data_IF_864297679133
#
_entry.id   IF_864297679133
#
_cell.length_a   1.000
_cell.length_b   1.000
_cell.length_c   1.000
_cell.angle_alpha   90.00
_cell.angle_beta   90.00
_cell.angle_gamma   90.00
#
_symmetry.space_group_name_H-M   'P 1'
#
loop_
_entity.id
_entity.type
_entity.pdbx_description
1 polymer ?
#
# COMPACT_ATOMS: atom_id res chain seq x y z
N UNK A 1 19.68 -6.14 -23.69
CA UNK A 1 19.18 -6.59 -22.57
C UNK A 1 19.23 -8.25 -23.58
N UNK A 2 19.97 -9.55 -23.56
CA UNK A 2 19.50 -10.37 -23.82
C UNK A 2 17.99 -10.82 -23.17
N UNK A 3 16.98 -11.11 -24.43
CA UNK A 3 15.48 -12.03 -24.31
C UNK A 3 15.52 -12.52 -22.83
N UNK A 4 16.32 -13.43 -22.90
CA UNK A 4 16.94 -14.38 -21.74
C UNK A 4 17.16 -14.21 -20.02
N UNK A 5 17.40 -12.75 -20.65
CA UNK A 5 17.54 -12.21 -18.95
C UNK A 5 16.24 -11.18 -18.55
N UNK A 6 15.18 -11.09 -19.18
CA UNK A 6 13.90 -10.71 -18.94
C UNK A 6 13.30 -11.81 -18.10
N UNK A 7 13.14 -12.82 -19.25
CA UNK A 7 12.62 -13.94 -18.78
C UNK A 7 12.56 -14.86 -17.28
N UNK A 8 14.35 -14.91 -17.50
CA UNK A 8 14.83 -15.15 -15.99
C UNK A 8 14.42 -14.23 -14.60
N UNK A 9 14.04 -13.09 -14.89
CA UNK A 9 13.57 -12.14 -13.82
C UNK A 9 12.08 -11.83 -13.96
N UNK A 10 11.09 -12.21 -14.67
CA UNK A 10 10.48 -12.30 -14.88
C UNK A 10 9.86 -13.86 -14.28
N UNK A 11 10.52 -14.51 -14.12
CA UNK A 11 10.42 -16.14 -13.72
C UNK A 11 10.39 -16.05 -12.14
N UNK A 12 11.60 -15.10 -11.15
CA UNK A 12 12.07 -14.80 -10.28
C UNK A 12 11.07 -14.31 -10.00
N UNK A 13 10.01 -13.25 -10.52
CA UNK A 13 9.19 -12.43 -10.11
C UNK A 13 7.71 -13.14 -9.67
N UNK A 14 7.77 -14.01 -10.66
CA UNK A 14 6.78 -14.96 -10.37
C UNK A 14 6.49 -15.71 -9.48
N UNK A 15 8.13 -16.59 -8.97
CA UNK A 15 8.00 -17.19 -7.57
C UNK A 15 8.26 -16.66 -6.52
N UNK A 16 8.89 -15.15 -6.36
CA UNK A 16 8.23 -14.36 -5.41
C UNK A 16 6.65 -14.11 -5.13
N UNK A 17 6.00 -14.31 -5.81
CA UNK A 17 4.48 -13.92 -6.01
C UNK A 17 3.73 -14.91 -5.61
N UNK A 18 4.20 -16.06 -6.05
CA UNK A 18 3.45 -17.33 -5.84
C UNK A 18 4.09 -17.81 -4.15
N UNK A 19 5.66 -17.48 -3.58
CA UNK A 19 5.81 -17.75 -1.99
C UNK A 19 4.77 -16.49 -1.70
N UNK A 20 4.47 -15.79 -1.44
CA UNK A 20 3.76 -14.67 -1.45
C UNK A 20 2.43 -15.17 -1.33
N UNK A 21 1.74 -15.60 -1.99
CA UNK A 21 0.73 -16.12 -2.09
C UNK A 21 0.78 -17.97 -0.90
N UNK A 22 1.31 -18.06 -1.22
CA UNK A 22 1.52 -19.72 -0.21
C UNK A 22 1.57 -19.33 1.23
N UNK A 23 2.35 -18.25 1.58
CA UNK A 23 2.81 -17.76 2.66
C UNK A 23 1.68 -16.99 3.68
N UNK A 24 0.44 -16.32 2.65
CA UNK A 24 -1.11 -15.63 2.84
C UNK A 24 -1.92 -17.49 3.51
N UNK A 25 -1.69 -18.37 3.01
CA UNK A 25 -2.37 -19.31 2.70
C UNK A 25 -2.66 -20.60 4.60
N UNK A 26 -1.76 -20.26 5.59
CA UNK A 26 -1.33 -20.77 6.40
C UNK A 26 -2.17 -19.77 7.58
N UNK A 27 -2.43 -18.96 7.37
CA UNK A 27 -3.19 -18.17 8.48
C UNK A 27 -4.78 -18.42 8.82
N UNK A 28 -5.47 -19.53 7.54
CA UNK A 28 -6.77 -19.14 8.17
C UNK A 28 -6.94 -21.23 8.88
N UNK A 29 -7.25 -21.18 10.39
CA UNK A 29 -8.18 -21.97 10.56
C UNK A 29 -7.78 -22.38 12.38
N UNK A 30 -8.39 -21.97 13.02
CA UNK A 30 -8.19 -21.57 14.53
C UNK A 30 -8.68 -22.82 14.89
N UNK A 31 -7.09 -23.46 16.05
CA UNK A 31 -7.33 -24.32 17.18
C UNK A 31 -7.48 -23.75 17.99
N UNK A 32 -8.16 -23.58 18.81
CA UNK A 32 -8.02 -23.03 19.96
C UNK A 32 -8.47 -24.30 21.27
N UNK A 33 -7.89 -24.58 21.42
CA UNK A 33 -7.72 -25.64 23.12
C UNK A 33 -7.47 -25.25 23.77
N UNK A 34 -8.05 -24.85 24.69
CA UNK A 34 -8.38 -24.12 26.10
C UNK A 34 -7.97 -24.70 27.22
N UNK A 35 -6.66 -24.52 27.88
CA UNK A 35 -6.55 -25.33 29.17
C UNK A 35 -7.22 -24.41 30.39
N UNK A 36 -8.04 -24.43 30.74
CA UNK A 36 -8.73 -23.64 32.28
C UNK A 36 -7.67 -22.48 32.67
N UNK A 37 -8.19 -21.68 33.59
CA UNK A 37 -8.67 -20.81 34.90
C UNK A 37 -8.79 -19.72 34.97
N UNK A 38 -9.64 -19.34 35.45
CA UNK A 38 -10.16 -18.08 36.70
C UNK A 38 -11.70 -17.46 36.08
N UNK A 39 -12.28 -18.20 36.38
CA UNK A 39 -13.48 -17.14 36.59
C UNK A 39 -13.87 -15.99 37.71
N UNK A 40 -13.16 -15.46 37.14
CA UNK A 40 -14.65 -13.98 37.99
C UNK A 40 -14.06 -12.15 37.43
N UNK A 41 -13.11 -11.71 36.58
CA UNK A 41 -12.79 -10.97 35.75
C UNK A 41 -13.01 -10.91 33.92
N UNK A 42 -13.95 -11.70 33.75
CA UNK A 42 -14.39 -12.20 32.08
C UNK A 42 -15.13 -11.23 32.05
N UNK A 43 -15.86 -10.39 32.66
CA UNK A 43 -17.03 -9.68 31.57
C UNK A 43 -16.56 -8.10 31.10
N UNK A 44 -14.99 -7.42 32.18
CA UNK A 44 -14.58 -6.79 31.67
C UNK A 44 -13.41 -6.78 30.32
N UNK A 45 -12.36 -8.18 31.10
CA UNK A 45 -11.73 -8.03 29.90
C UNK A 45 -12.23 -9.08 28.34
N UNK A 46 -13.35 -9.90 28.22
CA UNK A 46 -14.16 -9.81 27.10
C UNK A 46 -14.45 -9.11 26.17
N UNK A 47 -14.85 -7.68 27.00
CA UNK A 47 -15.21 -6.64 26.11
C UNK A 47 -14.25 -5.37 26.01
N UNK A 48 -13.37 -6.02 26.26
CA UNK A 48 -11.55 -5.38 26.13
C UNK A 48 -10.82 -5.78 24.85
N UNK A 49 -11.06 -7.11 25.26
CA UNK A 49 -10.01 -8.17 23.96
C UNK A 49 -10.84 -7.96 23.11
N UNK A 50 -12.30 -7.78 23.03
CA UNK A 50 -13.35 -8.12 22.03
C UNK A 50 -13.25 -6.28 20.73
N UNK A 51 -13.22 -4.95 21.97
CA UNK A 51 -12.69 -3.89 21.10
C UNK A 51 -11.52 -3.75 20.67
N UNK A 52 -10.06 -4.37 21.14
CA UNK A 52 -8.79 -4.09 21.15
C UNK A 52 -8.86 -4.88 19.71
N UNK A 53 -9.19 -5.61 19.38
CA UNK A 53 -9.12 -6.77 17.91
C UNK A 53 -10.05 -6.07 17.02
N UNK A 54 -11.16 -5.33 17.42
CA UNK A 54 -11.51 -4.57 15.96
C UNK A 54 -11.03 -3.29 15.79
N UNK A 55 -10.30 -3.01 16.72
CA UNK A 55 -9.36 -1.64 16.53
C UNK A 55 -8.11 -2.33 15.75
N UNK A 56 -7.64 -3.05 16.04
CA UNK A 56 -6.01 -3.67 15.09
C UNK A 56 -6.62 -4.62 13.86
N UNK A 57 -7.64 -5.48 13.88
CA UNK A 57 -8.43 -5.81 12.42
C UNK A 57 -8.85 -4.79 11.50
N UNK A 58 -9.73 -3.89 12.06
CA UNK A 58 -9.94 -2.76 11.21
C UNK A 58 -8.27 -1.92 10.48
N UNK A 59 -7.73 -1.59 12.06
CA UNK A 59 -6.10 -1.32 11.16
C UNK A 59 -5.70 -1.63 10.56
N UNK A 60 -5.37 -3.21 10.50
CA UNK A 60 -4.71 -3.68 9.46
C UNK A 60 -5.24 -3.81 7.87
N UNK A 61 -7.10 -3.77 7.87
CA UNK A 61 -7.44 -3.63 6.94
C UNK A 61 -7.29 -2.14 6.25
N UNK A 62 -7.52 -1.07 7.05
CA UNK A 62 -7.12 -0.02 6.88
C UNK A 62 -6.01 0.27 5.44
N UNK A 63 -4.63 -0.75 6.85
CA UNK A 63 -3.87 -0.48 5.83
C UNK A 63 -3.39 -1.02 4.74
N UNK A 64 -4.30 -2.18 4.30
CA UNK A 64 -4.56 -3.05 3.08
C UNK A 64 -4.93 -1.98 1.82
N UNK A 65 -5.85 -1.82 2.39
CA UNK A 65 -6.87 -0.41 1.84
C UNK A 65 -6.07 0.43 1.51
N UNK A 66 -5.16 1.20 2.08
CA UNK A 66 -4.33 2.05 1.86
C UNK A 66 -3.20 1.86 0.36
N UNK A 67 -2.76 0.72 1.11
CA UNK A 67 -1.88 -0.24 -0.31
C UNK A 67 -2.69 -0.02 -1.65
N UNK A 68 -3.82 -0.63 -1.33
CA UNK A 68 -4.49 -0.90 -2.90
C UNK A 68 -4.96 0.04 -3.61
N UNK A 69 -5.32 1.37 -2.67
CA UNK A 69 -5.44 2.70 -3.21
C UNK A 69 -4.06 3.41 -4.01
N UNK A 70 -3.29 3.36 -3.25
CA UNK A 70 -1.44 3.77 -3.49
C UNK A 70 -0.96 3.24 -4.97
N UNK A 71 -1.53 1.87 -4.80
CA UNK A 71 -0.67 1.16 -6.13
C UNK A 71 -1.00 1.95 -7.56
N UNK A 72 -2.30 1.58 -7.67
CA UNK A 72 -3.27 2.40 -9.31
C UNK A 72 -1.83 3.64 -9.09
N UNK A 73 -2.31 4.98 -8.57
CA UNK A 73 -1.44 5.82 -8.43
C UNK A 73 -0.31 6.03 -8.60
N UNK A 74 0.49 5.03 -7.98
CA UNK A 74 2.23 5.01 -7.89
C UNK A 74 2.78 4.77 -9.51
N UNK A 75 2.00 4.06 -9.93
CA UNK A 75 1.88 3.03 -11.25
C UNK A 75 1.92 3.99 -12.27
N UNK A 76 0.86 5.45 -12.52
CA UNK A 76 0.51 6.00 -13.06
C UNK A 76 1.67 6.46 -14.38
N UNK A 77 3.03 6.54 -13.53
CA UNK A 77 3.75 7.61 -14.54
C UNK A 77 4.71 6.41 -15.62
N UNK A 78 4.95 5.18 -14.86
CA UNK A 78 5.42 4.11 -15.39
C UNK A 78 4.26 3.50 -16.42
N UNK A 79 3.19 3.46 -16.52
CA UNK A 79 2.03 3.04 -17.72
C UNK A 79 2.15 4.28 -18.37
N UNK A 80 2.02 5.60 -18.31
CA UNK A 80 1.63 6.18 -19.44
C UNK A 80 3.46 6.72 -19.87
N UNK A 81 4.40 6.14 -19.64
CA UNK A 81 5.86 5.95 -19.87
C UNK A 81 5.76 4.59 -21.38
N UNK A 82 4.86 3.73 -20.64
CA UNK A 82 5.40 2.61 -21.88
C UNK A 82 3.52 2.29 -22.42
N UNK A 83 3.08 3.25 -22.60
CA UNK A 83 1.87 2.88 -22.90
C UNK A 83 1.65 2.53 -24.32
N UNK A 84 2.42 3.09 -25.09
CA UNK A 84 2.93 2.61 -26.36
C UNK A 84 3.02 1.52 -26.87
N UNK A 85 4.22 1.17 -25.99
CA UNK A 85 4.33 -0.40 -26.37
C UNK A 85 3.66 -1.52 -25.58
N UNK A 86 3.15 -0.92 -24.40
CA UNK A 86 1.94 -1.62 -23.66
C UNK A 86 0.38 -1.86 -25.03
N UNK A 87 0.15 -0.59 -25.50
CA UNK A 87 -1.07 -1.05 -26.54
C UNK A 87 -0.51 -1.68 -27.74
N UNK A 88 0.51 -1.64 -28.09
CA UNK A 88 1.24 -2.53 -29.75
C UNK A 88 1.39 -3.89 -29.03
N UNK A 89 2.00 -4.50 -28.04
CA UNK A 89 1.48 -5.98 -27.39
C UNK A 89 0.61 -6.57 -27.32
N UNK A 90 -0.87 -6.12 -26.80
CA UNK A 90 -1.93 -6.11 -26.07
C UNK A 90 -2.77 -5.50 -27.14
N UNK A 91 -3.21 -5.59 -28.21
CA UNK A 91 -3.96 -4.82 -28.77
C UNK A 91 -5.46 -5.04 -28.85
N UNK A 92 -5.70 -6.40 -28.75
CA UNK A 92 -7.50 -6.63 -27.57
C UNK A 92 -7.51 -5.86 -26.52
N UNK A 93 -6.79 -5.48 -25.59
CA UNK A 93 -7.05 -4.95 -24.48
C UNK A 93 -6.51 -3.21 -24.58
N UNK A 94 -6.46 -2.70 -25.82
CA UNK A 94 -6.11 -1.26 -25.99
C UNK A 94 -7.34 -0.18 -25.34
N UNK A 95 -8.28 -0.80 -25.47
CA UNK A 95 -9.77 0.33 -25.51
C UNK A 95 -9.94 0.26 -23.59
N UNK A 96 -9.38 -0.82 -23.24
CA UNK A 96 -9.10 -1.31 -21.52
C UNK A 96 -8.58 -0.28 -21.29
N UNK A 97 -6.89 -0.21 -20.96
CA UNK A 97 -5.59 0.40 -20.92
C UNK A 97 -6.12 2.01 -21.45
N UNK A 98 -6.64 2.24 -22.33
CA UNK A 98 -6.01 3.58 -22.70
C UNK A 98 -7.60 4.52 -21.88
N UNK A 99 -8.36 3.32 -21.98
CA UNK A 99 -10.05 4.32 -20.61
C UNK A 99 -9.14 4.06 -19.34
N UNK A 100 -8.51 2.74 -18.54
CA UNK A 100 -8.09 2.80 -17.07
C UNK A 100 -7.00 3.85 -17.22
N UNK A 101 -6.78 4.18 -18.07
CA UNK A 101 -4.89 5.19 -18.06
C UNK A 101 -5.96 6.77 -17.92
N UNK A 102 -6.61 6.89 -18.81
CA UNK A 102 -7.99 8.42 -18.38
C UNK A 102 -8.26 7.97 -17.18
N UNK A 103 -8.82 7.50 -16.90
CA UNK A 103 -9.59 7.43 -15.21
C UNK A 103 -8.36 7.58 -14.02
N UNK A 104 -7.61 6.63 -14.11
CA UNK A 104 -6.39 7.08 -13.29
C UNK A 104 -5.65 8.65 -13.48
N UNK A 105 -5.40 8.78 -14.38
CA UNK A 105 -5.24 10.17 -14.84
C UNK A 105 -5.95 11.45 -14.10
N UNK A 106 -7.28 11.33 -14.43
CA UNK A 106 -8.56 12.05 -13.90
C UNK A 106 -8.45 12.25 -12.90
N UNK A 107 -8.48 10.99 -11.91
CA UNK A 107 -8.87 10.65 -10.45
C UNK A 107 -7.77 10.08 -9.51
N UNK A 108 -6.20 10.23 -10.18
CA UNK A 108 -5.20 10.73 -9.55
C UNK A 108 -5.28 11.05 -8.31
N UNK A 109 -4.95 12.47 -7.97
CA UNK A 109 -5.50 12.97 -7.02
C UNK A 109 -6.47 12.76 -5.75
N UNK A 110 -7.57 12.29 -6.63
CA UNK A 110 -9.06 12.12 -5.27
C UNK A 110 -7.99 10.47 -4.89
N UNK A 111 -7.92 9.78 -5.47
CA UNK A 111 -7.00 8.40 -4.80
C UNK A 111 -6.04 8.66 -4.12
N UNK A 112 -5.26 9.65 -4.54
CA UNK A 112 -3.50 10.05 -3.63
C UNK A 112 -4.15 10.18 -2.33
N UNK A 113 -4.74 10.94 -2.58
CA UNK A 113 -5.70 11.88 -1.01
C UNK A 113 -6.46 10.71 -0.09
N UNK A 114 -7.52 10.06 -0.57
CA UNK A 114 -7.64 9.21 -0.27
C UNK A 114 -6.99 7.75 0.41
N UNK A 115 -5.87 7.32 -0.26
CA UNK A 115 -5.22 6.22 0.13
C UNK A 115 -4.30 7.16 1.44
N UNK A 116 -3.87 8.41 1.45
CA UNK A 116 -3.72 9.03 2.34
C UNK A 116 -4.11 9.30 3.57
N UNK A 117 -5.00 9.34 3.46
CA UNK A 117 -6.70 9.64 4.47
C UNK A 117 -6.79 8.44 5.12
N UNK A 118 -6.49 7.01 4.37
CA UNK A 118 -6.75 5.99 5.04
C UNK A 118 -5.60 5.33 5.83
N UNK A 119 -3.94 5.76 4.98
CA UNK A 119 -2.46 5.92 5.81
C UNK A 119 -2.80 6.44 6.82
N UNK A 120 -3.48 7.86 7.33
CA UNK A 120 -3.01 8.39 8.51
C UNK A 120 -4.13 7.62 9.86
N UNK A 121 -5.71 6.86 8.80
CA UNK A 121 -6.33 6.17 9.91
C UNK A 121 -5.97 5.14 10.15
N UNK A 122 -5.47 4.55 9.41
CA UNK A 122 -4.52 3.54 9.73
C UNK A 122 -3.53 3.67 10.79
N UNK A 123 -2.27 4.44 10.85
CA UNK A 123 -1.56 4.45 12.26
C UNK A 123 -2.40 5.21 13.08
N UNK A 124 -3.75 5.97 13.23
CA UNK A 124 -4.39 6.47 14.20
C UNK A 124 -5.02 5.59 15.22
N UNK A 125 -5.50 4.16 14.32
CA UNK A 125 -5.73 2.91 14.82
C UNK A 125 -4.98 1.77 15.24
N UNK A 126 -4.08 1.85 14.95
CA UNK A 126 -2.98 0.98 15.21
C UNK A 126 -2.00 1.94 16.60
N UNK A 127 -2.26 2.88 16.76
CA UNK A 127 -1.57 3.77 17.66
C UNK A 127 -2.32 3.94 18.71
N UNK A 128 -4.03 3.00 18.59
CA UNK A 128 -4.98 3.08 19.89
C UNK A 128 -5.29 1.82 20.32
N UNK A 129 -4.56 0.87 19.52
CA UNK A 129 -4.35 -0.74 19.53
C UNK A 129 -3.53 -1.26 19.91
N UNK A 130 -2.14 -1.11 19.55
CA UNK A 130 -1.03 -1.25 20.04
C UNK A 130 0.07 -0.49 21.28
N UNK A 131 -0.74 0.82 21.82
CA UNK A 131 -0.04 1.04 22.61
C UNK A 131 0.99 1.45 23.36
N UNK A 132 2.06 0.89 21.93
CA UNK A 132 3.46 0.93 21.76
C UNK A 132 4.14 1.64 20.56
N UNK A 133 5.50 1.75 20.59
CA UNK A 133 6.01 2.35 19.28
C UNK A 133 7.71 1.75 19.18
N UNK A 134 7.80 1.03 18.15
CA UNK A 134 8.88 0.05 18.23
C UNK A 134 9.63 0.69 16.88
N UNK A 135 10.26 0.05 16.57
CA UNK A 135 11.59 1.10 15.16
C UNK A 135 10.26 0.74 14.11
N UNK A 136 9.82 -0.60 14.01
CA UNK A 136 8.65 -0.50 12.86
C UNK A 136 7.86 -0.26 12.31
N UNK A 137 7.25 1.17 13.59
CA UNK A 137 6.12 2.13 13.65
C UNK A 137 6.88 3.26 12.83
N UNK A 138 7.81 3.59 13.84
CA UNK A 138 8.89 4.49 13.30
C UNK A 138 9.29 4.74 11.54
N UNK A 139 9.08 3.63 11.31
CA UNK A 139 9.38 3.75 9.50
C UNK A 139 7.92 3.73 9.19
N UNK A 140 6.51 3.68 9.40
CA UNK A 140 5.55 3.39 8.96
C UNK A 140 5.40 4.95 9.11
N UNK A 141 5.44 5.85 10.49
CA UNK A 141 5.30 7.42 10.37
C UNK A 141 6.51 7.81 9.36
N UNK A 142 7.62 7.57 9.23
CA UNK A 142 8.70 8.32 7.87
C UNK A 142 7.88 8.43 7.14
N UNK A 143 7.58 6.97 6.12
CA UNK A 143 6.64 6.54 5.38
C UNK A 143 5.37 8.08 5.09
N UNK A 144 4.87 7.82 5.90
CA UNK A 144 3.62 8.52 5.94
C UNK A 144 4.10 10.49 5.99
N UNK A 145 4.87 10.22 6.48
CA UNK A 145 5.74 12.07 6.67
C UNK A 145 6.01 12.13 4.69
N UNK A 146 6.87 11.32 4.35
CA UNK A 146 7.37 11.53 2.54
C UNK A 146 5.96 11.22 1.78
N UNK A 147 4.84 10.82 2.22
CA UNK A 147 3.90 10.89 1.44
C UNK A 147 3.15 12.26 1.83
N UNK A 148 3.33 12.76 2.91
CA UNK A 148 2.46 13.74 2.79
C UNK A 148 3.53 15.31 2.54
N UNK A 149 4.65 15.18 2.43
CA UNK A 149 5.43 15.94 1.78
C UNK A 149 4.99 15.96 0.22
N UNK A 150 5.29 14.79 -0.34
CA UNK A 150 4.88 14.13 -1.83
C UNK A 150 3.45 14.96 -2.24
N UNK A 151 2.52 14.74 -1.32
CA UNK A 151 0.88 15.00 -1.50
C UNK A 151 1.41 16.58 -2.22
N UNK A 152 1.84 17.86 -0.82
CA UNK A 152 1.95 18.66 -1.12
C UNK A 152 3.36 19.28 -3.03
N UNK A 153 3.86 18.45 -3.41
CA UNK A 153 4.55 18.84 -4.22
C UNK A 153 3.81 18.18 -5.44
N UNK A 154 2.51 17.44 -5.26
CA UNK A 154 2.10 16.92 -6.09
C UNK A 154 1.09 18.12 -6.70
N UNK A 155 0.24 18.50 -5.82
CA UNK A 155 -0.33 19.74 -5.47
C UNK A 155 0.32 20.84 -5.88
N UNK A 156 1.32 21.15 -6.15
CA UNK A 156 2.00 22.28 -7.14
C UNK A 156 2.18 22.06 -7.98
N UNK A 157 2.62 20.58 -8.45
CA UNK A 157 2.86 19.85 -10.04
C UNK A 157 1.11 20.25 -10.48
N UNK A 158 0.44 20.13 -9.51
CA UNK A 158 -0.70 20.27 -10.52
C UNK A 158 -1.51 21.40 -11.33
N UNK A 159 -0.74 22.68 -10.71
CA UNK A 159 -0.91 24.02 -10.93
C UNK A 159 0.59 24.10 -12.29
N UNK A 160 1.88 23.38 -11.78
CA UNK A 160 3.05 23.51 -12.73
C UNK A 160 3.43 22.45 -13.54
N UNK A 161 2.38 21.78 -14.14
CA UNK A 161 2.74 20.36 -15.28
C UNK A 161 4.15 20.87 -15.72
N UNK A 162 4.21 21.61 -16.37
CA UNK A 162 5.62 20.99 -17.15
C UNK A 162 6.90 21.52 -16.16
N UNK A 163 7.21 21.89 -14.87
CA UNK A 163 8.45 21.72 -14.54
C UNK A 163 8.69 20.37 -13.78
N UNK A 164 9.83 19.53 -14.19
CA UNK A 164 10.19 18.52 -14.31
C UNK A 164 10.70 18.26 -12.79
N UNK A 165 11.38 19.42 -12.34
CA UNK A 165 11.99 19.30 -10.76
C UNK A 165 11.03 18.97 -9.92
N UNK A 166 10.23 20.02 -10.47
CA UNK A 166 9.04 19.43 -9.23
C UNK A 166 8.40 18.37 -9.48
N UNK A 167 7.98 17.63 -10.44
CA UNK A 167 7.70 16.17 -10.62
C UNK A 167 8.60 15.13 -10.08
N UNK A 168 10.01 15.49 -10.48
CA UNK A 168 10.95 14.13 -10.08
C UNK A 168 10.93 14.39 -8.45
N UNK A 169 10.67 15.60 -7.80
CA UNK A 169 10.61 15.96 -6.11
C UNK A 169 9.74 14.78 -5.64
N UNK A 170 8.42 14.88 -6.23
CA UNK A 170 6.87 14.30 -5.98
C UNK A 170 7.27 12.88 -5.99
N UNK A 171 7.78 12.02 -7.32
CA UNK A 171 8.19 10.75 -7.76
C UNK A 171 8.74 10.50 -6.58
N UNK A 172 10.25 11.27 -6.72
CA UNK A 172 11.09 10.73 -5.52
C UNK A 172 10.79 10.40 -4.56
N UNK A 173 10.10 11.54 -3.33
CA UNK A 173 9.40 11.38 -2.27
C UNK A 173 8.46 10.03 -2.16
N UNK A 174 7.43 9.95 -3.42
CA UNK A 174 6.77 8.77 -3.40
C UNK A 174 7.35 7.30 -3.40
N UNK A 175 8.63 7.42 -3.93
CA UNK A 175 9.66 6.35 -4.08
C UNK A 175 10.69 5.89 -2.80
N UNK A 176 10.99 6.56 -2.03
CA UNK A 176 11.34 6.46 -1.16
C UNK A 176 10.51 6.11 -0.20
N UNK A 177 9.06 6.89 0.29
CA UNK A 177 7.96 6.44 0.86
C UNK A 177 7.71 4.86 0.69
N UNK A 178 7.68 4.25 -0.59
CA UNK A 178 7.36 3.09 -0.73
C UNK A 178 8.74 2.23 -0.28
N UNK A 179 9.29 3.01 -0.28
CA UNK A 179 10.88 1.88 0.69
C UNK A 179 10.69 1.54 1.85
N UNK A 180 10.44 2.62 2.90
CA UNK A 180 10.09 2.69 4.03
C UNK A 180 8.73 2.15 4.19
N UNK A 181 7.66 1.65 3.59
CA UNK A 181 6.43 1.03 3.52
C UNK A 181 6.59 -0.50 3.48
N UNK A 182 7.75 -1.05 2.43
CA UNK A 182 8.29 -2.42 2.72
C UNK A 182 8.57 -2.73 3.87
N UNK A 183 9.56 -1.63 4.47
CA UNK A 183 10.52 -2.41 5.72
C UNK A 183 9.50 -1.99 6.23
N UNK A 184 8.02 -0.98 6.90
CA UNK A 184 7.40 -1.12 8.09
C UNK A 184 6.19 -2.97 8.08
N UNK A 185 6.26 -3.17 6.52
CA UNK A 185 4.92 -4.49 6.45
C UNK A 185 6.07 -5.92 6.62
N UNK A 186 7.58 -5.50 6.41
CA UNK A 186 8.29 -6.70 7.18
C UNK A 186 8.17 -7.07 8.67
#
# INVERSE_FOLDING_TARGET
MKKWILAMLSVSVLCLLVYFVIGQAENVFADDDKANFHEHDEKYEKHREREEGAAEEGGKLLGWGAVSAALPAGVLLPLRRKAKWITKTFPDAKRFFVSLLKLLTKWHMFIGAAAFALVIAHGILMYFSEGELEIREYLGIIAAAFMGIAAVFGAILAKNKANSSVRSAHVGLLFTAGIFTIFHML
#
